data_IF_983534960978
#
_entry.id   IF_983534960978
#
_cell.length_a   1.000
_cell.length_b   1.000
_cell.length_c   1.000
_cell.angle_alpha   90.00
_cell.angle_beta   90.00
_cell.angle_gamma   90.00
#
_symmetry.space_group_name_H-M   'P 1'
#
loop_
_entity.id
_entity.type
_entity.pdbx_description
1 polymer ?
#
# COMPACT_ATOMS: atom_id res chain seq x y z
N UNK A 1 7.99 26.38 -45.73
CA UNK A 1 7.52 25.25 -45.54
C UNK A 1 6.90 25.32 -44.26
N UNK A 2 6.06 25.23 -43.57
CA UNK A 2 5.33 25.52 -42.20
C UNK A 2 6.38 25.19 -41.37
N UNK A 3 6.77 26.06 -39.76
CA UNK A 3 7.21 26.03 -39.30
C UNK A 3 5.92 25.59 -37.77
N UNK A 4 6.35 24.47 -37.24
CA UNK A 4 5.76 23.55 -36.12
C UNK A 4 5.14 24.90 -35.63
N UNK A 5 3.95 24.99 -35.47
CA UNK A 5 3.14 25.43 -33.90
C UNK A 5 2.45 24.54 -33.42
N UNK A 6 3.06 23.74 -32.34
CA UNK A 6 2.05 22.89 -31.68
C UNK A 6 2.65 22.54 -30.25
N UNK A 7 2.80 22.94 -29.81
CA UNK A 7 3.73 23.29 -27.85
C UNK A 7 2.51 24.19 -27.15
N UNK A 8 1.59 24.32 -27.34
CA UNK A 8 0.74 24.97 -26.07
C UNK A 8 0.80 24.58 -24.67
N UNK A 9 0.36 25.55 -23.92
CA UNK A 9 0.68 25.59 -22.32
C UNK A 9 -0.14 24.38 -21.80
N UNK A 10 -0.91 23.99 -22.36
CA UNK A 10 -1.42 22.59 -22.22
C UNK A 10 -0.94 21.18 -22.09
N UNK A 11 0.22 21.03 -23.50
CA UNK A 11 1.14 20.16 -23.33
C UNK A 11 2.14 20.20 -22.02
N UNK A 12 2.84 21.33 -21.47
CA UNK A 12 3.33 21.63 -20.30
C UNK A 12 2.70 21.06 -18.93
N UNK A 13 1.23 20.95 -18.83
CA UNK A 13 1.04 21.27 -18.05
C UNK A 13 0.30 19.77 -17.40
N UNK A 14 0.26 19.47 -18.66
CA UNK A 14 0.49 17.36 -18.57
C UNK A 14 1.75 16.91 -18.01
N UNK A 15 2.44 17.40 -18.63
CA UNK A 15 3.95 16.92 -18.35
C UNK A 15 4.56 17.10 -16.87
N UNK A 16 4.15 18.41 -16.64
CA UNK A 16 4.78 19.11 -15.25
C UNK A 16 3.74 18.83 -14.08
N UNK A 17 2.69 18.87 -14.41
CA UNK A 17 1.47 18.45 -13.20
C UNK A 17 1.68 17.26 -12.70
N UNK A 18 1.39 17.23 -11.16
CA UNK A 18 1.22 16.22 -10.04
C UNK A 18 -0.35 15.97 -9.81
N UNK A 19 -1.39 16.61 -11.03
CA UNK A 19 -2.20 16.40 -10.53
C UNK A 19 -2.94 14.75 -10.37
N UNK A 20 -2.45 14.26 -11.69
CA UNK A 20 -2.87 12.33 -12.04
C UNK A 20 -2.50 11.34 -10.77
N UNK A 21 -1.47 12.00 -9.85
CA UNK A 21 -0.40 11.39 -8.46
C UNK A 21 -1.64 11.61 -7.15
N UNK A 22 -2.05 13.01 -7.27
CA UNK A 22 -3.20 13.57 -6.20
C UNK A 22 -4.78 13.59 -5.90
N UNK A 23 -5.11 12.52 -7.46
CA UNK A 23 -6.42 12.28 -7.22
C UNK A 23 -6.85 11.34 -5.61
N UNK A 24 -8.09 11.53 -5.29
CA UNK A 24 -8.15 10.62 -4.31
C UNK A 24 -8.00 8.93 -4.58
N UNK A 25 -7.90 8.35 -3.34
CA UNK A 25 -8.02 6.88 -2.86
C UNK A 25 -9.55 6.50 -3.76
N UNK A 26 -9.80 5.15 -4.28
CA UNK A 26 -10.43 4.15 -5.24
C UNK A 26 -10.99 3.22 -3.87
N UNK A 27 -11.88 3.44 -3.51
CA UNK A 27 -12.07 2.16 -2.32
C UNK A 27 -12.99 0.91 -2.73
N UNK A 28 -14.23 1.93 -3.56
CA UNK A 28 -15.01 0.85 -4.42
C UNK A 28 -15.92 1.43 -5.51
N UNK A 29 -16.91 0.81 -5.96
CA UNK A 29 -17.24 1.16 -7.45
C UNK A 29 -18.24 2.12 -7.38
N UNK A 30 -18.84 2.51 -5.60
CA UNK A 30 -19.88 3.37 -5.69
C UNK A 30 -19.07 4.94 -6.11
N UNK A 31 -20.77 5.77 -5.99
CA UNK A 31 -20.13 7.32 -6.73
C UNK A 31 -18.65 7.73 -5.57
N UNK A 32 -17.73 8.91 -6.26
CA UNK A 32 -16.25 9.18 -5.67
C UNK A 32 -15.86 8.08 -5.28
N UNK A 33 -16.03 6.79 -6.09
CA UNK A 33 -14.66 5.50 -5.87
C UNK A 33 -15.22 5.08 -4.17
N UNK A 34 -16.04 5.89 -3.61
CA UNK A 34 -16.93 5.26 -1.95
C UNK A 34 -15.48 6.33 -1.30
N UNK A 35 -14.85 6.47 -1.67
CA UNK A 35 -14.08 8.37 -1.25
C UNK A 35 -14.67 9.29 -0.57
N UNK A 36 -15.78 9.98 -0.86
CA UNK A 36 -16.41 11.13 -0.17
C UNK A 36 -18.56 10.51 -0.36
N UNK A 37 -18.80 10.63 0.53
CA UNK A 37 -20.69 10.84 0.22
C UNK A 37 -21.05 12.23 -0.42
N UNK A 38 -20.32 13.08 -0.41
CA UNK A 38 -20.70 14.53 -1.13
C UNK A 38 -21.21 14.80 -2.69
N UNK A 39 -21.04 15.75 -2.91
CA UNK A 39 -21.13 16.14 -4.71
C UNK A 39 -20.37 15.86 -5.36
N UNK A 40 -19.28 15.89 -4.75
CA UNK A 40 -17.94 15.92 -5.86
C UNK A 40 -16.68 16.20 -4.80
N UNK A 41 -15.45 15.66 -5.47
CA UNK A 41 -13.99 15.73 -5.50
C UNK A 41 -13.60 16.54 -5.66
N UNK A 42 -12.40 17.10 -5.06
CA UNK A 42 -11.28 18.23 -5.87
C UNK A 42 -10.84 18.12 -7.12
N UNK A 43 -10.69 16.73 -7.39
CA UNK A 43 -9.71 15.95 -8.79
C UNK A 43 -10.43 14.99 -9.04
N UNK A 44 -10.68 15.13 -10.22
CA UNK A 44 -11.08 14.04 -11.09
C UNK A 44 -10.77 12.16 -11.07
N UNK A 45 -11.71 11.92 -10.80
CA UNK A 45 -11.11 9.99 -10.97
C UNK A 45 -10.56 9.47 -11.90
N UNK A 46 -10.10 8.38 -11.91
CA UNK A 46 -9.18 7.69 -13.29
C UNK A 46 -10.63 6.98 -13.57
N UNK A 47 -11.12 6.89 -15.31
CA UNK A 47 -12.00 6.17 -15.80
C UNK A 47 -12.62 5.01 -15.06
N UNK A 48 -11.36 4.25 -15.30
CA UNK A 48 -11.74 2.80 -14.31
C UNK A 48 -11.64 2.24 -13.11
N UNK A 49 -11.82 3.46 -12.13
CA UNK A 49 -12.21 3.44 -10.89
C UNK A 49 -13.17 2.17 -10.51
N UNK A 50 -14.48 2.08 -11.24
CA UNK A 50 -15.55 1.15 -11.13
C UNK A 50 -14.66 -0.77 -10.91
N UNK A 51 -13.67 -0.24 -11.97
CA UNK A 51 -13.24 -1.98 -12.11
C UNK A 51 -11.76 -2.01 -11.44
N UNK A 52 -11.04 -1.15 -11.08
CA UNK A 52 -9.50 -1.30 -10.19
C UNK A 52 -10.01 -0.11 -8.90
N UNK A 53 -10.63 -0.83 -7.95
CA UNK A 53 -10.74 -0.10 -6.48
C UNK A 53 -10.03 -1.52 -5.84
N UNK A 54 -10.31 -0.88 -4.25
CA UNK A 54 -9.45 -2.04 -3.60
C UNK A 54 -10.64 -2.80 -3.23
N UNK A 55 -11.71 -2.91 -2.82
CA UNK A 55 -12.59 -3.80 -2.34
C UNK A 55 -13.01 -4.89 -3.94
N UNK A 56 -12.71 -4.33 -5.35
CA UNK A 56 -12.55 -5.71 -6.52
C UNK A 56 -10.92 -6.52 -5.98
N UNK A 57 -10.06 -5.73 -5.82
CA UNK A 57 -8.66 -5.95 -5.68
C UNK A 57 -8.54 -7.07 -4.30
N UNK A 58 -9.70 -6.60 -3.11
CA UNK A 58 -9.82 -7.63 -2.13
C UNK A 58 -10.43 -9.41 -2.78
N UNK A 59 -11.29 -8.98 -3.30
CA UNK A 59 -12.53 -10.52 -3.62
C UNK A 59 -11.45 -11.07 -4.96
N UNK A 60 -10.98 -10.28 -5.65
CA UNK A 60 -9.75 -11.30 -6.95
C UNK A 60 -8.99 -11.91 -6.23
N UNK A 61 -8.84 -13.32 -6.34
CA UNK A 61 -8.36 -14.67 -6.25
C UNK A 61 -6.78 -14.72 -6.77
N UNK A 62 -6.48 -13.98 -7.91
CA UNK A 62 -5.47 -13.70 -8.70
C UNK A 62 -3.86 -12.83 -7.43
N UNK A 63 -3.38 -13.93 -7.17
CA UNK A 63 -2.34 -13.67 -6.32
C UNK A 63 -0.86 -12.55 -6.87
N UNK A 64 -1.55 -12.14 -8.28
CA UNK A 64 -0.41 -11.07 -9.12
C UNK A 64 -1.34 -9.54 -9.43
N UNK A 65 -2.20 -9.49 -8.40
CA UNK A 65 -2.42 -8.26 -8.10
C UNK A 65 -2.02 -7.30 -7.35
N UNK A 66 -1.65 -6.64 -7.72
CA UNK A 66 -1.05 -5.26 -6.82
C UNK A 66 -1.24 -5.39 -5.38
N UNK A 67 -2.25 -5.21 -5.07
CA UNK A 67 -2.94 -5.26 -3.22
C UNK A 67 -2.51 -7.01 -2.64
N UNK A 68 -2.49 -7.83 -3.36
CA UNK A 68 -1.64 -9.34 -2.52
C UNK A 68 -0.12 -9.08 -2.51
N UNK A 69 0.13 -8.45 -3.83
CA UNK A 69 1.63 -8.66 -3.69
C UNK A 69 2.25 -7.28 -2.62
N UNK A 70 1.56 -6.61 -2.63
CA UNK A 70 1.91 -5.27 -1.36
C UNK A 70 2.01 -6.08 0.21
N UNK A 71 0.65 -6.59 0.32
CA UNK A 71 0.34 -7.42 1.76
C UNK A 71 1.58 -8.71 2.03
N UNK A 72 1.85 -9.33 0.80
CA UNK A 72 3.07 -10.23 0.52
C UNK A 72 4.04 -9.84 1.08
N UNK A 73 4.61 -8.98 0.40
CA UNK A 73 5.91 -8.43 1.00
C UNK A 73 6.17 -7.68 2.22
N UNK A 74 5.12 -6.95 2.98
CA UNK A 74 4.78 -6.37 4.27
C UNK A 74 4.69 -8.00 5.29
N UNK A 75 4.07 -8.86 5.20
CA UNK A 75 4.20 -10.04 5.83
C UNK A 75 5.84 -10.50 5.51
N UNK A 76 6.34 -10.39 4.85
CA UNK A 76 7.94 -11.33 4.43
C UNK A 76 8.44 -10.07 5.24
N UNK A 77 8.32 -8.58 5.19
CA UNK A 77 9.53 -7.86 6.03
C UNK A 77 9.09 -8.09 7.27
N UNK A 78 7.57 -8.17 7.76
CA UNK A 78 7.56 -8.34 9.33
C UNK A 78 7.94 -9.74 10.07
N UNK A 79 7.84 -10.47 9.12
CA UNK A 79 8.51 -11.93 9.48
C UNK A 79 9.85 -12.06 9.79
N UNK A 80 10.75 -11.18 9.00
CA UNK A 80 12.22 -11.08 9.19
C UNK A 80 12.51 -10.20 10.02
N UNK A 81 11.67 -8.84 10.16
CA UNK A 81 12.33 -7.98 11.38
C UNK A 81 11.85 -9.31 12.92
N UNK A 82 10.63 -9.73 12.93
CA UNK A 82 10.49 -10.42 14.08
C UNK A 82 11.23 -11.29 14.15
N UNK A 83 12.09 -11.97 13.07
CA UNK A 83 13.01 -13.41 13.12
C UNK A 83 14.09 -12.63 13.58
N UNK A 84 14.54 -10.99 13.27
CA UNK A 84 15.97 -11.13 13.94
C UNK A 84 15.61 -10.26 15.15
N UNK A 85 14.81 -9.85 16.06
CA UNK A 85 14.89 -8.94 17.14
C UNK A 85 14.51 -10.82 17.89
N UNK A 86 14.16 -11.59 17.69
CA UNK A 86 14.39 -13.01 18.73
C UNK A 86 15.45 -13.33 18.76
N UNK A 87 16.16 -13.63 17.65
CA UNK A 87 17.43 -13.46 17.66
C UNK A 87 18.51 -12.79 18.42
N UNK A 88 18.22 -12.08 18.78
CA UNK A 88 19.04 -10.94 18.99
C UNK A 88 18.59 -11.05 20.51
N UNK A 89 17.44 -10.97 21.37
CA UNK A 89 17.06 -11.41 22.69
C UNK A 89 17.24 -12.94 22.74
N UNK A 90 17.83 -14.05 21.98
CA UNK A 90 18.58 -15.25 22.99
C UNK A 90 17.45 -15.71 22.74
N UNK A 91 15.99 -15.30 22.35
CA UNK A 91 14.97 -16.34 22.46
C UNK A 91 15.16 -17.43 22.20
N UNK A 92 15.78 -18.32 22.35
CA UNK A 92 15.02 -19.85 21.65
C UNK A 92 14.29 -19.95 22.38
N UNK A 93 12.85 -20.39 21.42
CA UNK A 93 11.87 -20.56 21.99
C UNK A 93 11.25 -21.57 23.43
N UNK A 94 11.69 -21.39 24.32
CA UNK A 94 11.08 -21.57 25.57
C UNK A 94 10.84 -23.17 24.91
N UNK A 95 10.89 -23.93 25.20
CA UNK A 95 10.35 -26.03 25.44
C UNK A 95 9.30 -25.58 26.57
N UNK A 96 8.25 -25.83 26.25
CA UNK A 96 6.82 -25.71 27.28
C UNK A 96 6.65 -26.16 28.47
N UNK A 97 8.39 -27.30 28.60
CA UNK A 97 8.35 -28.11 29.52
C UNK A 97 9.32 -27.15 30.97
N UNK A 98 10.27 -26.23 30.52
CA UNK A 98 11.19 -25.65 30.86
C UNK A 98 10.28 -23.99 31.60
N UNK A 99 8.92 -24.27 32.40
CA UNK A 99 8.60 -23.51 33.20
C UNK A 99 9.34 -23.53 34.79
N UNK A 100 10.47 -23.99 34.82
CA UNK A 100 10.83 -23.88 35.91
C UNK A 100 12.17 -23.27 36.33
N UNK A 101 12.71 -21.94 36.73
CA UNK A 101 13.75 -21.67 37.36
C UNK A 101 14.67 -21.32 36.19
N UNK A 102 15.07 -19.35 35.96
CA UNK A 102 16.25 -19.06 36.54
C UNK A 102 15.57 -17.46 36.18
N UNK A 103 15.14 -16.65 37.45
CA UNK A 103 15.24 -15.25 37.51
C UNK A 103 16.62 -15.25 38.57
N UNK A 104 17.82 -15.74 38.33
CA UNK A 104 19.14 -15.25 39.36
C UNK A 104 20.22 -15.22 38.11
N UNK A 105 20.42 -13.87 37.58
CA UNK A 105 21.99 -13.58 37.86
C UNK A 105 21.69 -12.06 37.17
N UNK A 106 22.00 -11.35 38.49
CA UNK A 106 23.13 -10.09 38.18
C UNK A 106 23.79 -9.67 36.99
N UNK A 107 23.49 -8.99 35.91
CA UNK A 107 24.81 -8.20 35.21
C UNK A 107 24.80 -6.75 35.52
N UNK A 108 25.59 -5.82 35.81
CA UNK A 108 26.44 -4.74 36.30
C UNK A 108 26.20 -3.64 35.23
#
# INVERSE_FOLDING_TARGET
MAGERGGGAEDLYEKYSRDPEGAPMQWSADPNAGFSSGSGIWLPLHPDYTQRNVEVQIYDPSELIPLHIYLRAIQLIVHHVGQRTRRASGDQGLNPHCMSMKASRTCR
#
